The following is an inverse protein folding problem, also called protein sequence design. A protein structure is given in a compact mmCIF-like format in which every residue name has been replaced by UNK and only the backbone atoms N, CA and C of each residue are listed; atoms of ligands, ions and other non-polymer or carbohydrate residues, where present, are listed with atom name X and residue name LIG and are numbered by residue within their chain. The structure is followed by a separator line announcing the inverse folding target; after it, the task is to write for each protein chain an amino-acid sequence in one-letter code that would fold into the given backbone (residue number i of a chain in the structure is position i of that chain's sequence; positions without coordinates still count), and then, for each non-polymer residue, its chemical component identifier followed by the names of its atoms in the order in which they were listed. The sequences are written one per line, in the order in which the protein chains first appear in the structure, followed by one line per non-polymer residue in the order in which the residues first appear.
data_IF_074123257692
#
_entry.id   IF_074123257692
#
_cell.length_a   1.000
_cell.length_b   1.000
_cell.length_c   1.000
_cell.angle_alpha   90.00
_cell.angle_beta   90.00
_cell.angle_gamma   90.00
#
_symmetry.space_group_name_H-M   'P 1'
#
loop_
_entity.id
_entity.type
_entity.pdbx_description
1 polymer ?
#
# COMPACT_ATOMS: atom_id res chain seq x y z
N UNK A 1 25.29 3.48 -3.10
CA UNK A 1 24.79 2.49 -1.92
C UNK A 1 26.20 2.05 -1.12
N UNK A 2 25.72 2.54 0.35
CA UNK A 2 26.98 1.49 1.12
C UNK A 2 25.97 0.21 0.67
N UNK A 3 27.02 -0.39 0.28
CA UNK A 3 26.94 -2.23 0.19
C UNK A 3 27.00 -2.52 1.75
N UNK A 4 26.09 -2.42 2.46
CA UNK A 4 26.38 -3.56 4.08
C UNK A 4 26.76 -4.78 3.58
N UNK A 5 27.77 -5.33 4.52
CA UNK A 5 28.15 -6.59 4.71
C UNK A 5 27.01 -8.04 4.27
N UNK A 6 25.96 -7.89 4.40
CA UNK A 6 25.00 -8.60 4.35
C UNK A 6 24.40 -8.39 2.87
N UNK A 7 24.69 -7.99 2.50
CA UNK A 7 24.24 -7.74 0.89
C UNK A 7 25.06 -8.49 -0.25
N UNK A 8 26.47 -8.76 0.60
CA UNK A 8 27.73 -9.68 -0.15
C UNK A 8 27.40 -11.35 -0.20
N UNK A 9 26.47 -12.17 0.73
CA UNK A 9 25.78 -12.98 0.92
C UNK A 9 25.38 -13.70 -0.49
N UNK A 10 25.34 -14.62 -0.82
CA UNK A 10 24.39 -15.41 -1.82
C UNK A 10 23.18 -16.08 -1.01
N UNK A 11 22.16 -15.52 -1.49
CA UNK A 11 20.82 -15.90 -0.75
C UNK A 11 19.81 -16.65 -1.81
N UNK A 12 18.93 -17.17 -1.47
CA UNK A 12 18.04 -18.25 -2.27
C UNK A 12 16.94 -17.50 -3.01
N UNK A 13 16.74 -16.41 -2.36
CA UNK A 13 15.57 -15.34 -2.46
C UNK A 13 15.80 -14.16 -1.99
N UNK A 14 15.75 -12.63 -2.94
CA UNK A 14 15.90 -11.42 -2.97
C UNK A 14 14.54 -10.78 -3.30
N UNK A 15 13.80 -10.12 -2.19
CA UNK A 15 12.83 -9.48 -2.48
C UNK A 15 13.00 -8.44 -2.41
N UNK A 16 12.62 -7.12 -3.03
CA UNK A 16 13.45 -5.74 -2.93
C UNK A 16 11.75 -5.28 -3.13
N UNK A 17 11.83 -3.86 -1.74
CA UNK A 17 10.47 -3.06 -1.59
C UNK A 17 10.75 -2.16 -1.84
N UNK A 18 10.18 -1.31 -3.02
CA UNK A 18 9.60 -0.34 -3.79
C UNK A 18 9.07 1.02 -2.61
N UNK A 19 9.56 1.57 -2.55
CA UNK A 19 8.72 2.93 -1.49
C UNK A 19 8.08 3.85 -2.41
N UNK A 20 6.93 4.03 -2.84
CA UNK A 20 6.49 4.80 -4.12
C UNK A 20 5.62 5.50 -4.18
N UNK A 21 5.10 6.11 -3.95
CA UNK A 21 3.75 7.58 -4.27
C UNK A 21 2.64 7.27 -5.50
N UNK A 22 4.23 6.75 -6.58
CA UNK A 22 3.79 6.98 -8.14
C UNK A 22 3.09 5.14 -8.23
N UNK A 23 1.50 5.09 -7.95
CA UNK A 23 1.08 3.77 -8.15
C UNK A 23 -0.12 3.97 -8.79
N UNK A 24 -0.90 2.91 -9.26
CA UNK A 24 -2.02 2.53 -9.31
C UNK A 24 -2.70 1.25 -9.59
N UNK A 25 -3.51 0.79 -9.58
CA UNK A 25 -4.27 -0.21 -9.59
C UNK A 25 -5.00 -0.70 -10.60
N UNK A 26 -5.19 -2.13 -11.27
CA UNK A 26 -6.19 -2.19 -12.32
C UNK A 26 -6.48 -3.53 -11.97
N UNK A 27 -8.13 -3.77 -12.25
CA UNK A 27 -8.58 -4.94 -12.19
C UNK A 27 -8.04 -6.00 -13.51
N UNK A 28 -7.46 -7.30 -12.72
CA UNK A 28 -6.27 -8.04 -13.60
C UNK A 28 -7.56 -8.36 -14.80
N UNK A 29 -8.47 -8.77 -14.85
CA UNK A 29 -9.60 -8.90 -15.74
C UNK A 29 -9.68 -8.27 -17.20
N UNK A 30 -9.24 -6.88 -16.64
CA UNK A 30 -8.90 -5.78 -18.02
C UNK A 30 -7.71 -5.51 -18.54
N UNK A 31 -6.55 -6.14 -17.15
CA UNK A 31 -5.07 -5.75 -17.69
C UNK A 31 -4.56 -6.60 -19.07
N UNK A 32 -3.70 -5.69 -20.13
CA UNK A 32 -3.17 -6.53 -20.75
C UNK A 32 -1.67 -5.68 -20.61
N UNK A 33 -0.52 -6.63 -20.47
CA UNK A 33 0.90 -5.80 -20.11
C UNK A 33 1.67 -5.36 -21.02
N UNK A 34 0.81 -4.90 -22.59
CA UNK A 34 1.60 -4.25 -23.70
C UNK A 34 0.56 -2.88 -23.64
N UNK A 35 -0.15 -2.35 -22.41
CA UNK A 35 -0.77 -1.08 -22.06
C UNK A 35 -0.37 -0.31 -20.83
N UNK A 36 0.42 -1.38 -20.23
CA UNK A 36 1.22 -0.82 -18.67
C UNK A 36 1.10 0.76 -18.45
N UNK A 37 2.41 1.00 -19.09
CA UNK A 37 2.97 2.71 -19.48
C UNK A 37 1.58 3.38 -19.58
N UNK A 38 0.64 3.55 -20.66
CA UNK A 38 -0.85 3.84 -20.76
C UNK A 38 -1.23 4.50 -19.66
N UNK A 39 -1.94 2.78 -19.09
CA UNK A 39 -2.83 3.01 -17.82
C UNK A 39 -2.37 3.59 -16.98
N UNK A 40 -1.27 3.78 -16.47
CA UNK A 40 -0.13 4.33 -15.49
C UNK A 40 -0.19 5.80 -15.87
N UNK A 41 -0.08 6.34 -16.96
CA UNK A 41 -0.18 7.56 -17.18
C UNK A 41 -1.17 7.91 -17.68
N UNK A 42 -2.71 7.21 -17.27
CA UNK A 42 -3.84 8.12 -17.28
C UNK A 42 -4.10 8.80 -15.80
N UNK A 43 -3.13 8.08 -14.71
CA UNK A 43 -2.82 8.47 -13.39
C UNK A 43 -2.40 9.42 -12.90
N UNK A 44 -0.74 9.88 -13.91
CA UNK A 44 0.61 10.17 -13.32
C UNK A 44 0.78 10.94 -14.47
N UNK A 45 1.45 12.00 -14.87
CA UNK A 45 2.39 13.18 -15.49
C UNK A 45 3.72 12.19 -16.00
N UNK A 46 3.96 12.22 -17.40
CA UNK A 46 4.55 11.36 -17.41
C UNK A 46 6.53 12.17 -17.34
N UNK A 47 7.04 11.64 -16.36
CA UNK A 47 8.15 12.33 -15.79
C UNK A 47 9.49 11.59 -16.50
N UNK A 48 10.47 11.97 -16.88
CA UNK A 48 11.94 11.30 -17.34
C UNK A 48 12.66 10.76 -16.70
N UNK A 49 13.30 9.24 -16.95
CA UNK A 49 13.65 8.32 -16.46
C UNK A 49 13.37 7.43 -15.21
N UNK A 50 11.85 7.34 -16.12
CA UNK A 50 11.06 6.66 -15.00
C UNK A 50 10.94 5.38 -16.27
N UNK A 51 10.75 3.95 -15.27
CA UNK A 51 10.06 2.66 -15.85
C UNK A 51 8.79 2.22 -15.13
N UNK A 52 8.19 1.93 -15.50
CA UNK A 52 6.61 1.30 -15.00
C UNK A 52 6.92 -0.27 -15.21
N UNK A 53 6.85 -0.70 -13.68
CA UNK A 53 6.97 -2.00 -12.76
C UNK A 53 5.26 -2.59 -12.81
N UNK A 54 5.15 -3.55 -13.18
CA UNK A 54 3.57 -4.15 -12.30
C UNK A 54 3.97 -5.63 -11.36
N UNK A 55 3.31 -5.46 -10.30
CA UNK A 55 3.13 -6.51 -9.42
C UNK A 55 1.61 -7.10 -10.05
N UNK A 56 1.74 -8.46 -10.06
CA UNK A 56 0.33 -8.90 -10.07
C UNK A 56 0.02 -9.61 -9.05
N UNK A 57 -1.07 -9.27 -8.24
CA UNK A 57 -1.55 -9.49 -7.04
C UNK A 57 -3.10 -10.56 -7.03
N UNK A 58 -2.65 -11.85 -7.23
CA UNK A 58 -3.44 -13.02 -7.84
C UNK A 58 -4.98 -12.85 -6.61
N UNK A 59 -4.25 -12.75 -5.34
CA UNK A 59 -5.13 -13.56 -4.19
C UNK A 59 -6.44 -11.43 -3.83
N UNK A 60 -5.95 -10.70 -4.40
CA UNK A 60 -7.11 -9.63 -4.81
C UNK A 60 -7.37 -9.73 -6.31
N UNK A 61 -6.76 -10.34 -7.39
CA UNK A 61 -6.91 -10.36 -8.53
C UNK A 61 -6.79 -8.74 -9.35
N UNK A 62 -5.90 -7.96 -9.08
CA UNK A 62 -5.15 -6.80 -9.20
C UNK A 62 -3.81 -6.71 -9.84
N UNK A 63 -3.70 -6.29 -11.09
CA UNK A 63 -2.51 -6.01 -11.39
C UNK A 63 -2.02 -4.24 -10.61
N UNK A 64 -1.08 -4.04 -10.02
CA UNK A 64 -0.61 -3.22 -9.54
C UNK A 64 0.91 -2.54 -9.70
N UNK A 65 0.60 -1.07 -10.84
CA UNK A 65 1.44 -0.65 -11.85
C UNK A 65 2.34 0.31 -10.44
N UNK A 66 3.29 0.74 -10.85
CA UNK A 66 4.83 1.62 -9.79
C UNK A 66 5.87 2.24 -11.10
N UNK A 67 5.80 3.12 -10.78
CA UNK A 67 6.84 4.49 -11.24
C UNK A 67 8.14 3.85 -10.46
N UNK A 68 9.22 3.80 -11.25
CA UNK A 68 10.76 3.84 -10.12
C UNK A 68 11.40 4.19 -10.99
N UNK A 69 12.88 4.89 -10.72
CA UNK A 69 13.75 5.34 -11.53
C UNK A 69 14.45 4.70 -12.58
N UNK A 70 14.59 4.26 -13.34
CA UNK A 70 15.04 3.90 -14.71
C UNK A 70 16.53 3.39 -14.27
N UNK A 71 17.59 4.20 -13.36
CA UNK A 71 19.00 3.52 -13.23
C UNK A 71 18.74 3.34 -12.14
N UNK A 72 17.67 3.62 -10.98
CA UNK A 72 18.00 2.56 -9.76
C UNK A 72 17.92 1.48 -10.10
N UNK A 73 16.84 1.24 -10.85
CA UNK A 73 15.82 -0.37 -11.54
C UNK A 73 17.26 -0.97 -12.18
N UNK A 74 17.94 -0.16 -13.26
CA UNK A 74 19.26 -1.15 -13.94
C UNK A 74 20.24 -1.64 -12.54
N UNK A 75 20.54 -0.76 -11.75
CA UNK A 75 21.33 -0.75 -10.50
C UNK A 75 20.63 -2.06 -9.99
N UNK A 76 19.62 -2.27 -9.52
CA UNK A 76 19.15 -3.14 -8.91
C UNK A 76 19.25 -5.04 -9.49
N UNK A 77 19.31 -4.73 -10.72
CA UNK A 77 18.97 -5.94 -12.00
C UNK A 77 20.71 -6.30 -11.93
N UNK A 78 21.11 -5.18 -12.09
CA UNK A 78 22.62 -5.88 -12.13
C UNK A 78 23.46 -6.68 -10.80
N UNK A 79 22.70 -5.89 -10.06
CA UNK A 79 23.19 -6.45 -8.63
C UNK A 79 22.89 -7.56 -7.98
N UNK A 80 21.23 -7.64 -8.52
CA UNK A 80 20.40 -8.96 -7.54
C UNK A 80 19.35 -9.50 -8.83
N UNK A 81 20.02 -10.41 -9.94
CA UNK A 81 19.43 -10.58 -11.15
C UNK A 81 18.31 -11.56 -10.91
N UNK A 82 18.17 -11.99 -9.89
CA UNK A 82 17.27 -12.97 -9.10
C UNK A 82 16.21 -11.89 -8.57
N UNK A 83 16.13 -10.82 -8.18
CA UNK A 83 15.33 -10.43 -6.72
C UNK A 83 14.24 -9.99 -7.78
N UNK A 84 13.21 -10.01 -6.40
CA UNK A 84 11.59 -10.04 -7.39
C UNK A 84 11.53 -8.75 -6.92
N UNK A 85 11.32 -7.29 -7.44
CA UNK A 85 10.89 -5.89 -6.93
C UNK A 85 9.54 -5.91 -6.57
N UNK A 86 9.10 -5.53 -5.46
CA UNK A 86 7.46 -5.41 -5.13
C UNK A 86 7.36 -3.41 -5.03
N UNK A 87 6.61 -3.42 -5.07
CA UNK A 87 5.69 -1.86 -4.49
C UNK A 87 5.77 -2.23 -2.93
N UNK A 88 6.14 -1.32 -2.06
CA UNK A 88 5.90 -1.31 -0.63
C UNK A 88 4.08 -2.02 -0.75
N UNK A 89 3.44 -1.16 -1.47
CA UNK A 89 1.82 -1.28 -0.86
C UNK A 89 1.01 -2.62 -1.90
N UNK A 90 1.95 -3.38 -2.38
CA UNK A 90 1.71 -4.55 -3.13
C UNK A 90 1.43 -5.61 -2.10
N UNK A 91 2.50 -6.09 -0.80
CA UNK A 91 2.12 -7.19 -0.29
C UNK A 91 1.13 -6.45 0.70
N UNK A 92 0.84 -5.20 0.99
CA UNK A 92 -0.02 -4.34 1.92
C UNK A 92 -1.40 -4.81 1.63
N UNK A 93 -1.43 -4.72 0.12
CA UNK A 93 -2.91 -4.53 -0.70
C UNK A 93 -3.06 -6.42 -0.02
N UNK A 94 -2.38 -7.55 -0.52
CA UNK A 94 -2.76 -9.03 -0.47
C UNK A 94 -3.06 -9.35 0.99
N UNK A 95 -1.80 -8.59 1.97
CA UNK A 95 -2.60 -9.05 3.32
C UNK A 95 -3.78 -7.71 3.92
N UNK A 96 -3.90 -6.98 3.82
CA UNK A 96 -5.71 -6.24 4.16
C UNK A 96 -6.57 -7.24 3.22
N UNK A 97 -5.96 -7.23 1.77
CA UNK A 97 -7.49 -8.17 1.19
C UNK A 97 -7.96 -9.66 1.92
N UNK A 98 -6.93 -10.11 2.48
CA UNK A 98 -6.40 -11.77 3.27
C UNK A 98 -7.76 -11.01 4.60
N UNK A 99 -7.31 -10.03 5.22
CA UNK A 99 -7.67 -9.44 6.96
C UNK A 99 -9.16 -9.47 6.29
N UNK A 100 -9.17 -8.92 5.22
CA UNK A 100 -10.88 -8.26 5.15
C UNK A 100 -11.73 -9.28 4.51
N UNK A 101 -11.00 -10.24 4.40
CA UNK A 101 -12.23 -11.74 3.92
C UNK A 101 -13.08 -11.96 4.97
N UNK A 102 -12.33 -12.12 6.51
CA UNK A 102 -12.95 -12.80 7.51
C UNK A 102 -14.10 -11.90 8.19
N UNK A 103 -14.25 -10.19 7.52
CA UNK A 103 -15.26 -9.22 8.08
C UNK A 103 -16.51 -9.45 7.47
N UNK A 104 -17.40 -8.99 8.16
CA UNK A 104 -18.63 -9.00 7.89
C UNK A 104 -19.23 -7.96 6.81
N UNK A 105 -18.49 -6.83 7.04
CA UNK A 105 -18.54 -5.51 6.58
C UNK A 105 -17.51 -4.70 5.95
N UNK A 106 -17.56 -3.88 5.27
CA UNK A 106 -16.69 -3.50 4.28
C UNK A 106 -15.07 -2.89 5.64
N UNK A 107 -13.85 -2.61 5.09
CA UNK A 107 -12.77 -2.43 5.89
C UNK A 107 -12.25 -1.18 5.25
N UNK A 108 -11.58 -0.22 5.76
CA UNK A 108 -10.84 0.78 5.57
C UNK A 108 -9.28 0.68 6.12
N UNK A 109 -8.25 -0.01 5.75
CA UNK A 109 -6.83 -0.09 6.78
C UNK A 109 -6.05 1.33 5.65
N UNK A 110 -5.24 1.56 6.94
CA UNK A 110 -4.29 2.77 7.11
C UNK A 110 -3.01 2.56 7.64
N UNK A 111 -2.49 2.77 6.70
CA UNK A 111 -0.87 2.70 7.20
C UNK A 111 -0.39 4.26 7.23
N UNK A 112 -0.16 4.62 8.61
CA UNK A 112 0.53 5.91 8.72
C UNK A 112 2.37 5.67 8.35
N UNK A 113 2.73 7.04 7.59
CA UNK A 113 3.71 6.99 7.43
C UNK A 113 4.57 8.44 7.79
N UNK A 114 5.53 9.12 8.07
CA UNK A 114 5.61 10.47 9.07
C UNK A 114 5.61 11.28 7.67
N UNK A 115 5.17 11.40 6.58
CA UNK A 115 4.98 12.48 6.31
C UNK A 115 3.54 12.11 5.06
N UNK A 116 2.93 11.02 5.14
CA UNK A 116 2.08 10.34 4.30
C UNK A 116 0.89 9.69 5.20
N UNK A 117 -0.03 9.48 4.34
CA UNK A 117 -0.77 8.00 4.65
C UNK A 117 -1.16 7.04 3.93
N UNK A 118 -0.80 5.83 3.75
CA UNK A 118 -1.74 4.97 3.05
C UNK A 118 -3.30 4.32 3.18
N UNK A 119 -4.09 4.41 2.41
CA UNK A 119 -5.54 3.55 2.64
C UNK A 119 -5.93 2.62 1.64
N UNK A 120 -6.44 1.78 1.83
CA UNK A 120 -6.85 0.63 1.35
C UNK A 120 -8.17 0.27 1.66
N UNK A 121 -8.79 0.56 0.67
CA UNK A 121 -10.44 0.20 0.62
C UNK A 121 -11.07 -1.21 0.31
N UNK A 122 -11.52 -1.74 1.29
CA UNK A 122 -11.66 -3.27 0.98
C UNK A 122 -13.02 -4.03 1.10
N UNK A 123 -14.01 -4.43 0.33
CA UNK A 123 -15.07 -5.10 0.76
C UNK A 123 -14.97 -6.44 0.43
N UNK A 124 -14.74 -7.60 1.79
CA UNK A 124 -14.82 -8.91 1.86
C UNK A 124 -13.27 -9.87 0.66
N UNK A 125 -12.39 -8.60 0.99
CA UNK A 125 -11.27 -9.38 0.15
C UNK A 125 -10.93 -8.71 -1.18
N UNK A 126 -12.11 -8.08 -1.72
CA UNK A 126 -12.54 -7.21 -3.09
C UNK A 126 -11.77 -5.87 -2.44
N UNK A 127 -10.68 -5.11 -3.86
CA UNK A 127 -9.85 -3.82 -3.48
C UNK A 127 -10.98 -3.02 -4.24
N UNK A 128 -11.13 -2.16 -3.52
CA UNK A 128 -12.44 -1.20 -4.31
C UNK A 128 -11.46 0.46 -4.31
N UNK A 129 -10.80 0.66 -3.41
CA UNK A 129 -9.56 1.48 -3.45
C UNK A 129 -8.31 1.40 -3.14
N UNK A 130 -6.79 2.02 -3.31
CA UNK A 130 -5.84 1.96 -2.55
C UNK A 130 -5.30 3.47 -2.93
N UNK A 131 -4.90 4.03 -2.30
CA UNK A 131 -4.47 5.51 -2.65
C UNK A 131 -3.33 5.63 -1.72
N UNK A 132 -2.60 6.82 -1.54
CA UNK A 132 -1.21 7.79 -0.83
C UNK A 132 -1.66 9.42 -0.65
N UNK A 133 -1.75 9.44 0.76
CA UNK A 133 -2.07 11.63 0.49
C UNK A 133 -1.18 11.74 1.18
N UNK A 134 -0.45 12.63 1.23
CA UNK A 134 0.88 13.46 1.56
C UNK A 134 -0.36 14.24 2.75
N UNK A 135 -0.06 13.82 4.70
CA UNK A 135 -0.05 14.31 5.01
C UNK A 135 0.90 14.99 6.29
N UNK A 136 0.19 15.93 7.03
CA UNK A 136 1.72 16.90 7.91
C UNK A 136 0.51 16.73 9.09
N UNK A 137 0.07 16.65 9.40
CA UNK A 137 -1.46 17.04 10.76
C UNK A 137 -2.16 16.17 10.66
N UNK A 138 -2.47 15.93 12.14
CA UNK A 138 -3.65 15.48 12.40
C UNK A 138 -4.85 15.54 11.79
N UNK A 139 -5.00 16.64 11.24
CA UNK A 139 -6.45 17.28 10.89
C UNK A 139 -6.32 16.78 9.53
N UNK A 140 -5.22 16.42 8.89
CA UNK A 140 -4.97 16.07 7.36
C UNK A 140 -5.47 14.95 7.10
N UNK A 141 -4.75 13.91 8.40
CA UNK A 141 -5.32 12.07 8.48
C UNK A 141 -6.94 12.20 8.66
N UNK A 142 -7.30 13.17 9.53
CA UNK A 142 -9.12 13.19 9.91
C UNK A 142 -9.69 13.37 8.29
N UNK A 143 -9.36 14.37 7.92
CA UNK A 143 -10.14 15.14 6.66
C UNK A 143 -10.05 14.19 5.61
N UNK A 144 -8.72 13.75 4.63
CA UNK A 144 -8.73 12.38 3.98
C UNK A 144 -9.53 10.88 4.25
N UNK A 145 -9.41 10.69 5.39
CA UNK A 145 -10.42 9.39 5.75
C UNK A 145 -11.47 9.51 5.86
N UNK A 146 -11.85 10.66 6.31
CA UNK A 146 -13.56 10.70 6.21
C UNK A 146 -13.89 11.25 5.00
N UNK A 147 -13.34 12.14 3.93
CA UNK A 147 -13.73 11.98 2.68
C UNK A 147 -13.32 10.74 1.93
N UNK A 148 -12.89 9.98 1.89
CA UNK A 148 -12.71 8.34 1.58
C UNK A 148 -13.53 7.80 2.11
N UNK A 149 -14.21 7.48 3.25
CA UNK A 149 -14.99 6.82 3.88
C UNK A 149 -16.48 7.85 3.04
N UNK A 150 -16.70 8.52 2.95
CA UNK A 150 -17.41 9.50 2.46
C UNK A 150 -18.03 9.21 0.87
N UNK A 151 -16.77 9.40 -0.10
CA UNK A 151 -16.94 9.33 -1.35
C UNK A 151 -17.04 7.21 -1.80
N UNK A 152 -16.61 6.40 -0.67
CA UNK A 152 -16.95 5.29 -0.97
C UNK A 152 -18.37 4.68 -0.28
N UNK A 153 -19.20 5.87 0.09
CA UNK A 153 -19.97 5.16 0.72
C UNK A 153 -20.22 4.35 1.92
N UNK A 154 -19.27 4.23 2.62
CA UNK A 154 -18.99 3.40 4.26
C UNK A 154 -19.90 3.99 5.16
N UNK A 155 -20.33 3.05 6.09
CA UNK A 155 -21.48 3.11 6.97
C UNK A 155 -20.75 3.55 8.23
N UNK A 156 -21.16 4.45 8.54
CA UNK A 156 -20.50 5.07 10.08
C UNK A 156 -20.52 4.14 10.85
N UNK A 157 -22.00 3.65 11.16
CA UNK A 157 -22.36 2.08 12.25
C UNK A 157 -21.85 1.05 11.78
N UNK A 158 -21.58 0.14 10.66
CA UNK A 158 -21.15 -1.18 11.02
C UNK A 158 -19.99 -1.53 9.95
N UNK A 159 -18.98 -0.53 9.21
CA UNK A 159 -18.13 -0.64 8.63
C UNK A 159 -16.83 -0.16 9.90
N UNK A 160 -15.64 -0.87 9.26
CA UNK A 160 -14.51 -0.66 10.47
C UNK A 160 -13.39 0.17 9.68
N UNK A 161 -12.98 1.01 10.73
CA UNK A 161 -11.74 1.85 10.41
C UNK A 161 -10.22 1.15 11.09
N UNK A 162 -9.22 0.38 10.16
CA UNK A 162 -8.48 -0.17 11.19
C UNK A 162 -6.66 0.95 10.59
N UNK A 163 -6.28 1.15 11.86
CA UNK A 163 -5.27 1.88 11.80
C UNK A 163 -3.65 1.08 12.18
N UNK A 164 -3.08 1.33 11.39
CA UNK A 164 -1.80 0.76 11.42
C UNK A 164 -0.52 1.55 11.28
N UNK A 165 0.44 1.77 11.95
CA UNK A 165 1.86 2.82 11.81
C UNK A 165 2.17 3.31 12.90
N UNK A 166 2.92 4.71 12.77
CA UNK A 166 3.43 5.69 13.77
C UNK A 166 2.42 6.83 13.10
N UNK A 167 1.77 7.35 14.38
CA UNK A 167 1.10 8.96 14.42
C UNK A 167 1.84 9.51 15.97
N UNK A 168 2.07 10.69 15.76
CA UNK A 168 2.20 11.44 17.13
C UNK A 168 1.42 11.71 17.66
N UNK A 169 -0.18 11.56 17.40
CA UNK A 169 -1.03 12.03 18.21
C UNK A 169 -2.02 10.98 18.48
N UNK A 170 -1.63 9.94 18.69
CA UNK A 170 -2.76 8.04 18.35
C UNK A 170 -3.87 8.67 18.81
N UNK A 171 -3.74 9.10 20.51
CA UNK A 171 -5.06 9.46 21.48
C UNK A 171 -6.05 10.61 20.31
N UNK A 172 -5.45 11.27 20.44
CA UNK A 172 -6.36 12.55 19.48
C UNK A 172 -7.01 11.99 18.34
N UNK A 173 -5.87 11.51 17.37
CA UNK A 173 -6.58 11.45 16.37
C UNK A 173 -8.23 9.89 16.55
N UNK A 174 -7.42 9.25 17.14
CA UNK A 174 -8.51 8.06 17.57
C UNK A 174 -10.00 8.88 18.56
N UNK A 175 -10.06 9.66 19.75
CA UNK A 175 -10.70 10.66 19.78
C UNK A 175 -11.74 11.29 19.01
N UNK A 176 -11.07 11.80 18.02
CA UNK A 176 -11.83 12.90 16.83
C UNK A 176 -12.59 11.83 15.82
N UNK A 177 -11.83 10.48 15.02
CA UNK A 177 -12.53 9.90 14.67
C UNK A 177 -13.61 9.27 15.38
N UNK A 178 -13.51 8.49 16.52
CA UNK A 178 -14.54 8.24 17.32
C UNK A 178 -16.02 8.76 17.01
N UNK A 179 -15.99 10.21 17.13
CA UNK A 179 -16.72 11.10 16.80
C UNK A 179 -18.07 10.89 15.92
N UNK A 180 -17.22 10.17 14.80
CA UNK A 180 -17.48 10.13 13.81
C UNK A 180 -17.94 8.12 13.09
N UNK A 181 -16.98 7.68 13.53
CA UNK A 181 -17.26 6.52 13.14
C UNK A 181 -17.14 5.50 14.04
N UNK A 182 -18.10 4.07 14.40
CA UNK A 182 -18.53 3.02 15.17
C UNK A 182 -17.04 2.44 15.66
N UNK A 183 -16.56 2.02 14.51
CA UNK A 183 -15.56 0.96 14.76
C UNK A 183 -14.08 1.56 14.19
N UNK A 184 -13.16 1.82 14.99
CA UNK A 184 -12.08 2.20 14.87
C UNK A 184 -11.42 1.58 16.08
N UNK A 185 -10.24 0.99 15.10
CA UNK A 185 -9.12 -0.04 16.41
C UNK A 185 -7.69 0.35 15.44
N UNK A 186 -7.05 0.15 16.20
CA UNK A 186 -5.53 0.17 16.06
C UNK A 186 -5.22 -1.28 15.65
N UNK A 187 -4.44 -1.86 14.66
CA UNK A 187 -3.80 -3.07 14.67
C UNK A 187 -2.76 -3.05 15.06
N UNK A 188 -2.09 -4.32 15.83
CA UNK A 188 -1.04 -4.69 17.21
C UNK A 188 0.04 -4.69 16.11
N UNK A 189 0.75 -3.73 16.59
CA UNK A 189 2.19 -4.44 16.01
C UNK A 189 3.12 -5.25 16.72
N UNK A 190 2.96 -6.44 16.01
CA UNK A 190 3.82 -7.50 16.64
C UNK A 190 4.67 -7.79 16.62
N UNK A 191 5.95 -7.21 16.01
CA UNK A 191 7.07 -7.11 15.55
C UNK A 191 8.03 -5.58 15.71
N UNK A 192 9.12 -5.58 15.53
CA UNK A 192 9.85 -4.68 15.05
C UNK A 192 10.32 -4.54 14.11
N UNK A 193 9.39 -5.08 13.22
CA UNK A 193 9.83 -4.66 12.02
C UNK A 193 8.99 -4.08 11.21
N UNK A 194 8.69 -2.88 9.93
CA UNK A 194 8.05 -2.41 9.51
C UNK A 194 6.73 -3.31 8.91
N UNK A 195 5.68 -2.29 9.14
CA UNK A 195 4.59 -3.12 8.80
C UNK A 195 4.39 -3.96 7.06
N UNK A 196 5.14 -3.25 6.16
CA UNK A 196 5.12 -3.46 5.20
C UNK A 196 6.33 -5.04 4.74
N UNK A 197 7.36 -4.58 5.14
CA UNK A 197 8.41 -5.84 5.41
C UNK A 197 7.44 -7.12 6.05
N UNK A 198 6.83 -7.23 7.36
CA UNK A 198 5.96 -8.21 7.79
C UNK A 198 5.46 -8.43 7.29
N UNK A 199 4.11 -7.70 6.03
CA UNK A 199 3.31 -8.44 5.02
C UNK A 199 3.56 -9.16 3.85
N UNK A 200 4.90 -8.97 3.50
CA UNK A 200 5.75 -9.35 2.41
C UNK A 200 6.42 -10.87 2.65
N UNK A 201 6.27 -11.34 3.93
CA UNK A 201 6.52 -12.66 4.52
C UNK A 201 4.85 -13.34 4.50
N UNK A 202 4.01 -12.78 4.83
CA UNK A 202 2.51 -13.81 4.50
C UNK A 202 2.28 -13.67 2.91
N UNK A 203 3.23 -13.38 1.83
CA UNK A 203 2.46 -12.96 0.19
C UNK A 203 3.16 -14.24 -0.54
N UNK A 204 3.53 -15.29 0.29
CA UNK A 204 4.07 -16.80 -0.81
C UNK A 204 2.88 -17.23 -1.59
#
# INVERSE_FOLDING_TARGET
IQVTEELKYTYGQTNILIDTQRFTSVPFDIFEDEHTEELFYQNFPQIDNETILCNILGKSNIALLFGMDKHAHQLICEQFPNARIFACTSPLTEYFSQQSKANSHRSLYVLFHPSRMEVFALDKGKLLLINSFNCKHTSDHIYYLLYVWQQLGYSQEKDSLYLAGEVESKDVLLAELKRFLRQVDFLPTQSTLSFDIQSLMTCE
#
